data_IF_673704825154
#
_entry.id   IF_673704825154
#
_cell.length_a   1.000
_cell.length_b   1.000
_cell.length_c   1.000
_cell.angle_alpha   90.00
_cell.angle_beta   90.00
_cell.angle_gamma   90.00
#
_symmetry.space_group_name_H-M   'P 1'
#
loop_
_entity.id
_entity.type
_entity.pdbx_description
1 polymer ?
#
# COMPACT_ATOMS: atom_id res chain seq x y z
N UNK A 1 -2.62 17.76 -20.30
CA UNK A 1 -2.40 16.15 -20.20
C UNK A 1 -2.79 15.51 -18.72
N UNK A 2 -3.70 14.56 -18.49
CA UNK A 2 -4.09 14.09 -17.33
C UNK A 2 -2.86 14.04 -16.21
N UNK A 3 -2.45 14.24 -15.36
CA UNK A 3 -1.35 14.31 -14.49
C UNK A 3 -1.60 12.75 -13.69
N UNK A 4 -0.24 11.94 -13.55
CA UNK A 4 -0.43 10.99 -12.22
C UNK A 4 -0.64 11.54 -11.44
N UNK A 5 -1.91 10.41 -10.57
CA UNK A 5 -2.26 10.85 -8.99
C UNK A 5 -1.47 9.46 -8.27
N UNK A 6 -1.25 8.34 -8.68
CA UNK A 6 -0.71 6.96 -8.12
C UNK A 6 -0.57 6.66 -8.60
N UNK A 7 0.70 5.14 -8.45
CA UNK A 7 1.03 3.86 -8.87
C UNK A 7 1.21 2.71 -7.92
N UNK A 8 0.53 2.08 -8.02
CA UNK A 8 1.26 0.85 -7.09
C UNK A 8 1.85 -0.59 -8.15
N UNK A 9 2.84 -1.64 -7.66
CA UNK A 9 3.66 -2.53 -8.19
C UNK A 9 3.34 -4.23 -7.78
N UNK A 10 2.93 -5.12 -8.33
CA UNK A 10 2.88 -5.91 -8.43
C UNK A 10 3.50 -7.30 -9.51
N UNK A 11 3.97 -7.83 -8.90
CA UNK A 11 3.96 -9.86 -9.93
C UNK A 11 2.82 -10.02 -10.74
N UNK A 12 3.17 -9.97 -11.94
CA UNK A 12 2.54 -10.93 -12.67
C UNK A 12 2.55 -12.39 -12.51
N UNK A 13 2.38 -12.95 -13.01
CA UNK A 13 1.87 -14.94 -13.12
C UNK A 13 2.91 -14.75 -13.90
N UNK A 14 3.94 -14.90 -14.47
CA UNK A 14 5.34 -15.02 -14.89
C UNK A 14 6.39 -14.37 -14.30
N UNK A 15 5.91 -13.72 -13.50
CA UNK A 15 6.55 -13.27 -12.34
C UNK A 15 7.53 -11.86 -13.08
N UNK A 16 7.17 -11.05 -13.92
CA UNK A 16 7.47 -9.85 -14.44
C UNK A 16 6.30 -9.01 -13.89
N UNK A 17 6.74 -7.77 -13.34
CA UNK A 17 6.23 -7.07 -12.32
C UNK A 17 5.00 -5.95 -13.61
N UNK A 18 4.18 -5.77 -12.79
CA UNK A 18 3.28 -4.57 -13.73
C UNK A 18 3.18 -3.78 -12.48
N UNK A 19 2.65 -2.41 -13.21
CA UNK A 19 2.85 -1.08 -12.65
C UNK A 19 1.05 -0.99 -13.48
N UNK A 20 0.28 -0.60 -11.98
CA UNK A 20 -1.15 0.23 -12.36
C UNK A 20 -0.81 1.52 -11.93
N UNK A 21 -1.54 2.02 -12.48
CA UNK A 21 -1.31 3.82 -11.98
C UNK A 21 -2.94 4.28 -12.56
N UNK A 22 -3.41 5.52 -11.55
CA UNK A 22 -3.98 6.60 -11.93
C UNK A 22 -4.01 7.74 -12.25
N UNK A 23 -4.69 8.36 -13.40
CA UNK A 23 -4.51 9.73 -13.60
C UNK A 23 -5.81 10.27 -13.20
N UNK A 24 -5.07 11.73 -13.22
CA UNK A 24 -6.32 12.57 -12.81
C UNK A 24 -7.68 12.65 -11.74
N UNK A 25 -6.65 12.04 -10.40
CA UNK A 25 -7.98 12.33 -9.31
C UNK A 25 -9.23 13.29 -9.78
N UNK A 26 -10.15 13.20 -9.45
CA UNK A 26 -11.44 13.98 -9.66
C UNK A 26 -11.45 15.16 -10.69
N UNK A 27 -11.26 14.53 -12.19
CA UNK A 27 -10.93 15.17 -13.26
C UNK A 27 -11.26 15.13 -14.49
N UNK A 28 -11.62 15.32 -15.10
CA UNK A 28 -12.14 14.91 -16.78
C UNK A 28 -11.16 14.57 -17.48
N UNK A 29 -10.83 12.90 -17.63
CA UNK A 29 -10.12 12.12 -18.48
C UNK A 29 -9.63 11.25 -17.59
N UNK A 30 -9.64 11.15 -15.96
CA UNK A 30 -9.19 10.32 -14.83
C UNK A 30 -9.26 9.01 -15.74
N UNK A 31 -8.14 7.70 -15.07
CA UNK A 31 -8.68 6.70 -16.07
C UNK A 31 -7.64 5.75 -15.41
N UNK A 32 -7.58 4.29 -15.21
CA UNK A 32 -7.14 3.31 -14.90
C UNK A 32 -5.64 3.01 -16.21
N UNK A 33 -4.57 2.40 -15.49
CA UNK A 33 -3.65 2.43 -17.00
C UNK A 33 -2.53 1.44 -16.33
N UNK A 34 -2.24 0.59 -16.64
CA UNK A 34 -0.88 -0.69 -16.92
C UNK A 34 -0.04 -0.20 -17.51
N UNK A 35 1.23 -0.72 -16.92
CA UNK A 35 2.28 -0.84 -17.82
C UNK A 35 3.09 -2.41 -17.07
N UNK A 36 3.94 -3.06 -18.26
CA UNK A 36 4.45 -4.16 -17.73
C UNK A 36 6.19 -4.53 -18.11
N UNK A 37 6.85 -4.98 -17.51
CA UNK A 37 8.42 -5.41 -17.69
C UNK A 37 8.29 -6.14 -19.22
N UNK A 38 8.86 -6.07 -19.71
CA UNK A 38 8.97 -6.91 -21.68
C UNK A 38 10.50 -8.18 -21.47
N UNK A 39 10.97 -8.08 -19.88
CA UNK A 39 11.71 -8.74 -19.91
C UNK A 39 11.99 -9.12 -18.55
N UNK A 40 12.47 -10.29 -18.00
CA UNK A 40 13.48 -10.37 -16.76
C UNK A 40 14.38 -9.35 -16.17
N UNK A 41 15.01 -8.71 -16.81
CA UNK A 41 15.86 -7.82 -16.65
C UNK A 41 15.42 -6.45 -15.77
N UNK A 42 15.01 -5.05 -16.73
CA UNK A 42 15.06 -4.01 -16.37
C UNK A 42 14.45 -3.25 -17.34
N UNK A 43 14.13 -3.55 -18.57
CA UNK A 43 13.29 -3.00 -19.99
C UNK A 43 11.11 -2.92 -19.33
N UNK A 44 10.96 -2.19 -19.06
CA UNK A 44 9.71 -1.72 -19.49
C UNK A 44 9.33 -1.21 -20.39
N UNK A 45 7.43 -1.48 -20.55
CA UNK A 45 6.98 -1.47 -22.20
C UNK A 45 6.41 -0.30 -21.44
N UNK A 46 7.14 0.69 -22.18
CA UNK A 46 6.33 2.38 -22.22
C UNK A 46 5.53 2.26 -22.74
N UNK A 47 4.74 1.76 -23.14
CA UNK A 47 3.44 1.71 -23.81
C UNK A 47 2.48 1.22 -22.68
N UNK A 48 1.45 2.29 -22.21
CA UNK A 48 0.45 2.04 -21.43
C UNK A 48 -0.39 1.25 -21.97
N UNK A 49 -1.28 0.67 -21.40
CA UNK A 49 -2.58 0.44 -21.56
C UNK A 49 -3.46 0.51 -21.29
N UNK A 50 -4.95 1.39 -21.29
CA UNK A 50 -5.47 1.39 -20.68
C UNK A 50 -6.35 0.44 -20.18
N UNK A 51 -6.62 0.44 -18.98
CA UNK A 51 -8.15 -0.22 -18.50
C UNK A 51 -9.53 0.40 -18.06
N UNK A 52 -9.43 1.51 -18.41
CA UNK A 52 -10.62 2.24 -18.73
C UNK A 52 -10.74 2.77 -16.92
N UNK A 53 -12.30 3.39 -17.09
CA UNK A 53 -12.45 3.77 -16.10
C UNK A 53 -13.71 2.67 -15.03
N UNK A 54 -13.33 3.05 -13.77
CA UNK A 54 -14.74 2.23 -13.23
C UNK A 54 -16.11 3.20 -13.07
N UNK A 55 -17.15 2.39 -13.48
CA UNK A 55 -18.56 3.18 -13.26
C UNK A 55 -18.68 4.74 -13.94
N UNK A 56 -19.19 5.57 -13.54
CA UNK A 56 -19.79 6.44 -13.98
C UNK A 56 -18.71 7.66 -13.51
N UNK A 57 -17.55 7.64 -12.37
CA UNK A 57 -16.91 9.13 -12.22
C UNK A 57 -15.75 8.81 -12.54
N UNK A 58 -14.66 9.75 -12.24
CA UNK A 58 -13.75 9.24 -13.09
C UNK A 58 -12.89 8.59 -11.07
N UNK A 59 -11.88 8.15 -11.18
CA UNK A 59 -11.37 6.98 -10.24
C UNK A 59 -10.64 8.51 -9.25
N UNK A 60 -11.06 7.98 -7.30
CA UNK A 60 -10.72 9.24 -6.58
C UNK A 60 -9.85 8.56 -5.20
N UNK A 61 -9.56 7.06 -6.02
CA UNK A 61 -8.32 6.90 -4.76
C UNK A 61 -7.27 6.24 -5.79
N UNK A 62 -6.09 5.85 -4.63
CA UNK A 62 -5.19 5.07 -5.46
C UNK A 62 -6.11 3.76 -5.71
N UNK A 63 -5.11 3.16 -6.72
CA UNK A 63 -5.79 1.77 -7.50
C UNK A 63 -4.45 0.85 -7.01
N UNK A 64 -4.59 -0.23 -6.46
CA UNK A 64 -4.39 -0.74 -5.56
C UNK A 64 -4.33 -2.39 -6.70
N UNK A 65 -3.38 -3.13 -6.42
CA UNK A 65 -3.41 -4.36 -7.05
C UNK A 65 -2.48 -5.69 -6.35
N UNK A 66 -2.98 -6.65 -6.71
CA UNK A 66 -3.12 -7.63 -6.06
C UNK A 66 -3.16 -9.32 -6.88
N UNK A 67 -1.53 -9.83 -6.43
CA UNK A 67 -1.75 -11.53 -7.55
C UNK A 67 -2.90 -12.06 -6.73
N UNK A 68 -3.83 -12.91 -7.52
CA UNK A 68 -4.57 -13.74 -7.34
C UNK A 68 -3.54 -15.51 -7.12
N UNK A 69 -4.66 -16.14 -6.94
CA UNK A 69 -3.82 -17.68 -6.66
C UNK A 69 -4.42 -18.02 -8.78
N UNK A 70 -2.90 -18.84 -9.09
CA UNK A 70 -2.92 -18.87 -10.53
C UNK A 70 -2.36 -18.03 -10.88
N UNK A 71 -1.69 -16.43 -10.38
CA UNK A 71 -0.99 -15.63 -10.82
C UNK A 71 -1.67 -14.58 -11.21
N UNK A 72 -2.80 -14.68 -11.67
CA UNK A 72 -3.29 -13.37 -12.60
C UNK A 72 -3.25 -12.36 -11.24
N UNK A 73 -3.67 -11.11 -11.69
CA UNK A 73 -3.56 -9.89 -10.98
C UNK A 73 -5.20 -9.17 -11.01
N UNK A 74 -5.48 -8.33 -10.10
CA UNK A 74 -6.95 -7.76 -9.71
C UNK A 74 -6.65 -6.89 -9.21
N UNK A 75 -7.39 -5.91 -9.87
CA UNK A 75 -6.85 -3.83 -9.70
C UNK A 75 -8.16 -3.53 -8.64
N UNK A 76 -7.82 -2.42 -8.16
CA UNK A 76 -9.27 -2.15 -7.15
C UNK A 76 -9.08 -0.33 -7.19
N UNK A 77 -9.88 0.06 -7.51
CA UNK A 77 -9.99 1.26 -7.23
C UNK A 77 -11.69 2.13 -6.68
N UNK A 78 -11.59 3.45 -5.72
CA UNK A 78 -12.73 3.60 -5.26
C UNK A 78 -13.36 4.82 -6.68
N UNK A 79 -14.66 4.93 -6.78
CA UNK A 79 -14.83 5.88 -7.93
C UNK A 79 -15.35 7.44 -7.19
N UNK A 80 -15.11 8.20 -8.04
CA UNK A 80 -15.30 9.66 -7.41
C UNK A 80 -16.13 10.03 -6.95
N UNK A 81 -17.11 9.27 -7.69
CA UNK A 81 -18.86 9.51 -8.32
C UNK A 81 -19.77 9.08 -7.21
N UNK A 82 -19.61 7.90 -7.15
CA UNK A 82 -20.41 6.84 -6.26
C UNK A 82 -19.93 6.16 -5.30
N UNK A 83 -18.61 6.71 -5.02
CA UNK A 83 -18.05 6.65 -3.67
C UNK A 83 -17.84 4.81 -3.37
N UNK A 84 -17.74 4.20 -4.53
CA UNK A 84 -18.38 2.44 -4.62
C UNK A 84 -16.50 2.43 -4.88
N UNK A 85 -16.35 1.06 -4.54
CA UNK A 85 -15.26 0.11 -4.38
C UNK A 85 -15.51 -0.41 -6.29
N UNK A 86 -14.55 -0.40 -7.12
CA UNK A 86 -14.54 -1.22 -8.47
C UNK A 86 -13.48 -1.93 -8.21
N UNK A 87 -13.40 -3.05 -8.92
CA UNK A 87 -12.65 -4.14 -9.63
C UNK A 87 -12.44 -4.37 -10.57
N UNK A 88 -11.28 -4.85 -11.45
CA UNK A 88 -10.89 -5.56 -12.36
C UNK A 88 -10.34 -6.72 -12.15
N UNK A 89 -10.21 -7.62 -13.33
CA UNK A 89 -9.25 -8.81 -12.81
C UNK A 89 -8.66 -9.00 -14.30
N UNK A 90 -7.52 -9.58 -14.20
CA UNK A 90 -6.66 -10.50 -15.55
C UNK A 90 -7.90 -11.30 -15.71
N UNK A 91 -8.41 -11.66 -16.92
CA UNK A 91 -8.85 -13.01 -17.72
C UNK A 91 -8.11 -13.64 -18.39
N UNK A 92 -6.83 -13.59 -18.55
CA UNK A 92 -5.59 -14.04 -19.27
C UNK A 92 -3.97 -13.38 -18.89
N UNK A 93 -3.34 -14.28 -18.15
CA UNK A 93 -2.35 -13.74 -17.69
C UNK A 93 -1.31 -12.60 -18.65
N UNK A 94 -1.43 -13.00 -19.94
CA UNK A 94 -0.51 -11.78 -20.50
C UNK A 94 -1.48 -10.94 -21.12
N UNK A 95 -2.37 -10.57 -21.39
CA UNK A 95 -3.36 -9.47 -22.02
C UNK A 95 -4.83 -9.22 -21.61
N UNK A 96 -5.28 -9.96 -21.37
CA UNK A 96 -6.85 -9.54 -20.86
C UNK A 96 -7.19 -9.04 -19.64
N UNK A 97 -7.98 -8.04 -19.76
CA UNK A 97 -8.70 -7.76 -18.21
C UNK A 97 -10.45 -7.47 -18.62
N UNK A 98 -11.04 -7.93 -17.53
CA UNK A 98 -12.22 -8.35 -17.42
C UNK A 98 -12.98 -6.24 -17.45
N UNK A 99 -13.61 -6.17 -17.85
CA UNK A 99 -14.57 -4.84 -17.68
C UNK A 99 -14.27 -4.57 -15.86
N UNK A 100 -14.78 -3.19 -15.96
CA UNK A 100 -15.07 -2.62 -13.87
C UNK A 100 -16.19 -3.69 -13.58
N UNK A 101 -16.21 -4.31 -12.48
CA UNK A 101 -17.57 -4.28 -11.64
C UNK A 101 -17.66 -3.95 -10.60
N UNK A 102 -18.70 -3.61 -9.60
CA UNK A 102 -19.43 -3.31 -8.88
C UNK A 102 -19.01 -3.80 -7.89
N UNK A 103 -18.24 -3.39 -6.83
CA UNK A 103 -17.41 -4.49 -5.30
C UNK A 103 -19.12 -3.67 -4.38
N UNK A 104 -19.32 -2.20 -4.77
CA UNK A 104 -19.99 -1.92 -3.97
C UNK A 104 -19.54 -0.76 -2.50
N UNK A 105 -20.95 0.15 -2.25
CA UNK A 105 -20.41 0.78 -1.09
C UNK A 105 -20.71 0.00 0.43
N UNK A 106 -19.38 0.03 1.02
CA UNK A 106 -19.60 -1.07 2.60
C UNK A 106 -20.17 0.21 3.48
N UNK A 107 -21.48 -0.48 3.68
CA UNK A 107 -22.79 -0.07 4.59
C UNK A 107 -23.29 1.23 4.03
N UNK A 108 -22.98 1.27 2.53
CA UNK A 108 -23.77 2.04 1.90
C UNK A 108 -23.36 3.63 2.00
N UNK A 109 -22.27 3.61 2.76
CA UNK A 109 -21.77 4.83 3.66
C UNK A 109 -20.16 5.23 1.84
N UNK A 110 -19.33 6.04 2.05
CA UNK A 110 -18.10 6.87 1.16
C UNK A 110 -17.02 5.86 1.48
N UNK A 111 -16.65 5.09 0.65
CA UNK A 111 -15.32 4.41 1.08
C UNK A 111 -14.30 5.77 0.88
N UNK A 112 -13.11 6.11 1.74
CA UNK A 112 -12.38 7.20 1.84
C UNK A 112 -11.10 6.87 2.26
N UNK A 113 -10.79 5.57 2.16
CA UNK A 113 -9.32 5.65 2.03
C UNK A 113 -9.03 4.37 0.96
N UNK A 114 -7.80 4.25 0.55
CA UNK A 114 -7.00 3.67 -0.45
C UNK A 114 -7.15 2.24 -0.21
N UNK A 115 -8.33 1.06 -0.85
CA UNK A 115 -8.44 -0.25 -0.62
C UNK A 115 -6.71 -0.67 -0.50
N UNK A 116 -6.96 -1.43 0.89
CA UNK A 116 -6.11 -2.42 1.43
C UNK A 116 -6.52 -4.02 1.62
N UNK A 117 -5.31 -4.63 0.98
CA UNK A 117 -5.77 -5.61 0.14
C UNK A 117 -4.27 -6.64 1.22
N UNK A 118 -5.37 -8.22 1.24
CA UNK A 118 -4.13 -8.95 1.73
C UNK A 118 -4.95 -10.49 1.10
N UNK A 119 -3.66 -11.13 1.39
CA UNK A 119 -3.98 -12.50 0.61
C UNK A 119 -4.72 -13.50 1.90
N UNK A 120 -5.81 -14.41 1.86
CA UNK A 120 -6.21 -15.13 2.52
C UNK A 120 -5.52 -16.55 2.61
N UNK A 121 -5.12 -17.29 3.22
CA UNK A 121 -4.28 -19.21 2.86
C UNK A 121 -5.23 -19.57 1.69
N UNK A 122 -6.58 -19.54 1.62
CA UNK A 122 -7.57 -20.57 0.82
C UNK A 122 -7.66 -19.97 -0.17
N UNK A 123 -6.56 -18.79 -0.88
CA UNK A 123 -6.30 -18.25 -1.81
C UNK A 123 -6.99 -17.40 -2.43
N UNK A 124 -7.95 -17.13 -1.44
CA UNK A 124 -8.94 -15.71 -1.41
C UNK A 124 -8.09 -14.09 -1.32
N UNK A 125 -8.48 -13.11 -1.86
CA UNK A 125 -8.26 -11.81 -1.50
C UNK A 125 -8.96 -11.21 -0.53
N UNK A 126 -8.58 -10.81 0.69
CA UNK A 126 -9.44 -10.07 1.63
C UNK A 126 -9.50 -8.48 1.50
N UNK A 127 -10.17 -7.73 0.84
CA UNK A 127 -10.44 -6.38 0.74
C UNK A 127 -10.81 -5.73 1.83
N UNK A 128 -10.11 -4.87 2.39
CA UNK A 128 -10.24 -3.75 3.60
C UNK A 128 -10.28 -2.13 3.38
N UNK A 129 -11.45 -1.26 3.58
CA UNK A 129 -11.36 -0.14 3.48
C UNK A 129 -12.23 0.91 4.51
N UNK A 130 -11.94 1.91 4.96
CA UNK A 130 -12.81 2.95 5.29
C UNK A 130 -14.11 3.63 5.21
N UNK A 131 -14.80 3.63 5.07
CA UNK A 131 -15.96 4.07 5.00
C UNK A 131 -16.89 4.58 6.13
N UNK A 132 -17.19 5.74 6.08
CA UNK A 132 -18.13 6.61 7.87
C UNK A 132 -17.56 6.62 8.80
N UNK A 133 -16.40 6.65 8.43
CA UNK A 133 -15.64 6.27 10.26
C UNK A 133 -15.44 4.67 10.94
N UNK A 134 -15.91 3.81 10.04
CA UNK A 134 -15.86 2.68 10.11
C UNK A 134 -14.93 1.77 9.23
N UNK A 135 -14.17 0.71 9.89
CA UNK A 135 -13.45 -0.39 9.33
C UNK A 135 -14.45 -1.54 8.51
N UNK A 136 -14.39 -1.57 7.26
CA UNK A 136 -14.92 -2.71 6.25
C UNK A 136 -14.17 -3.65 5.64
N UNK A 137 -14.74 -5.00 5.67
CA UNK A 137 -13.90 -6.05 5.01
C UNK A 137 -15.18 -6.56 4.04
N UNK A 138 -14.64 -7.50 3.04
CA UNK A 138 -15.37 -8.27 2.10
C UNK A 138 -13.71 -9.08 1.69
N UNK A 139 -14.29 -10.39 1.64
CA UNK A 139 -13.53 -11.36 1.00
C UNK A 139 -13.92 -12.30 -0.09
N UNK A 140 -12.78 -12.14 -1.50
CA UNK A 140 -13.31 -12.90 -2.44
C UNK A 140 -13.93 -14.13 -2.56
N UNK A 141 -14.66 -14.66 -3.17
CA UNK A 141 -15.20 -16.06 -3.03
C UNK A 141 -13.94 -17.26 -3.02
N UNK A 142 -13.97 -18.26 -2.88
CA UNK A 142 -12.69 -19.32 -2.90
C UNK A 142 -12.59 -19.78 -4.71
N UNK A 143 -13.55 -19.48 -5.82
CA UNK A 143 -13.28 -20.32 -6.72
C UNK A 143 -13.01 -18.83 -7.77
N UNK A 144 -11.87 -19.27 -8.40
CA UNK A 144 -11.37 -17.96 -9.85
C UNK A 144 -12.09 -16.90 -9.70
N UNK A 145 -11.61 -16.11 -10.42
CA UNK A 145 -12.29 -14.61 -11.06
C UNK A 145 -13.29 -14.48 -11.05
N UNK A 146 -14.40 -14.28 -10.05
CA UNK A 146 -15.68 -14.23 -10.30
C UNK A 146 -16.08 -12.88 -9.90
N UNK A 147 -16.92 -11.99 -10.83
CA UNK A 147 -17.83 -10.93 -10.95
C UNK A 147 -18.40 -10.89 -9.17
N UNK A 148 -18.93 -11.85 -8.76
CA UNK A 148 -19.81 -12.39 -7.54
C UNK A 148 -18.92 -12.37 -6.02
N UNK A 149 -18.65 -11.02 -5.70
CA UNK A 149 -18.09 -10.74 -4.43
C UNK A 149 -19.25 -10.81 -3.12
N UNK A 150 -18.89 -11.12 -2.10
CA UNK A 150 -20.50 -10.83 -0.59
C UNK A 150 -20.66 -9.83 -0.59
N UNK A 151 -21.31 -9.19 -0.03
CA UNK A 151 -21.63 -7.77 0.84
C UNK A 151 -20.53 -7.44 2.06
N UNK A 152 -20.11 -6.54 2.06
CA UNK A 152 -19.23 -5.87 2.79
C UNK A 152 -19.95 -5.71 4.29
N UNK A 153 -18.75 -6.51 5.36
CA UNK A 153 -19.06 -6.92 6.73
C UNK A 153 -18.81 -5.58 7.42
N UNK A 154 -19.14 -4.63 8.45
CA UNK A 154 -18.57 -4.04 9.35
C UNK A 154 -17.83 -4.63 10.30
N UNK A 155 -16.58 -4.18 10.72
CA UNK A 155 -15.50 -4.30 11.72
C UNK A 155 -15.95 -3.35 12.48
N UNK A 156 -16.87 -2.25 12.47
CA UNK A 156 -17.03 -1.26 13.12
C UNK A 156 -15.84 -0.07 13.24
N UNK A 157 -15.85 0.61 14.40
CA UNK A 157 -14.76 1.64 14.75
C UNK A 157 -13.99 1.25 16.10
N UNK A 158 -13.03 1.44 16.03
CA UNK A 158 -11.95 1.84 16.86
C UNK A 158 -11.65 2.18 17.94
N UNK A 159 -11.83 2.16 19.82
CA UNK A 159 -12.23 2.74 20.58
C UNK A 159 -13.59 3.45 20.30
N UNK A 160 -13.85 3.46 19.32
CA UNK A 160 -15.70 3.99 19.56
C UNK A 160 -15.24 6.05 19.33
N UNK A 161 -14.34 6.11 18.43
CA UNK A 161 -13.91 7.50 17.65
C UNK A 161 -13.87 6.71 15.87
N UNK A 162 -13.88 7.99 15.56
CA UNK A 162 -13.43 7.70 13.46
C UNK A 162 -12.59 7.13 12.92
N UNK A 163 -12.21 6.21 12.54
CA UNK A 163 -11.15 5.39 11.60
C UNK A 163 -11.07 6.58 10.46
N UNK A 164 -10.00 6.42 9.97
CA UNK A 164 -9.11 7.34 8.86
C UNK A 164 -8.79 6.53 8.16
N UNK A 165 -8.15 5.58 8.55
CA UNK A 165 -6.92 4.76 7.69
C UNK A 165 -7.05 3.37 7.96
N UNK A 166 -6.83 2.32 7.56
CA UNK A 166 -6.74 0.89 7.46
C UNK A 166 -6.06 0.45 6.56
N UNK A 167 -5.57 -0.77 7.12
CA UNK A 167 -4.49 -1.89 6.80
C UNK A 167 -4.84 -3.30 7.52
N UNK A 168 -4.32 -3.92 6.53
CA UNK A 168 -4.16 -5.33 6.68
C UNK A 168 -3.11 -6.57 6.35
N UNK A 169 -3.16 -7.43 6.88
CA UNK A 169 -1.94 -8.67 6.96
C UNK A 169 -3.09 -9.77 7.07
N UNK A 170 -1.92 -11.29 6.96
CA UNK A 170 -2.36 -12.32 7.19
C UNK A 170 -1.35 -12.65 8.69
N UNK A 171 -1.71 -13.60 9.30
CA UNK A 171 -0.70 -14.36 10.24
C UNK A 171 -0.63 -15.24 9.65
N UNK A 172 0.71 -15.60 10.09
CA UNK A 172 1.23 -17.34 10.08
C UNK A 172 -0.23 -18.68 10.42
N UNK A 173 -0.92 -18.49 11.24
CA UNK A 173 -1.64 -19.96 11.36
C UNK A 173 -2.82 -19.18 10.39
N UNK A 174 -2.93 -18.20 9.43
CA UNK A 174 -4.21 -17.80 8.46
C UNK A 174 -4.86 -17.01 9.08
N UNK A 175 -5.18 -16.82 10.02
CA UNK A 175 -6.11 -15.56 10.18
C UNK A 175 -5.68 -14.15 9.49
N UNK A 176 -6.83 -13.74 9.23
CA UNK A 176 -6.57 -12.22 9.28
C UNK A 176 -6.65 -11.31 10.16
N UNK A 177 -5.67 -10.32 10.23
CA UNK A 177 -5.46 -9.03 11.21
C UNK A 177 -5.83 -7.99 10.17
N UNK A 178 -6.40 -6.89 11.10
CA UNK A 178 -6.85 -5.70 10.85
C UNK A 178 -6.47 -4.40 11.51
N UNK A 179 -5.66 -3.57 10.88
CA UNK A 179 -5.18 -2.61 11.88
C UNK A 179 -5.87 -1.18 11.44
N UNK A 180 -6.45 -0.24 12.29
CA UNK A 180 -7.11 1.02 11.60
C UNK A 180 -6.43 1.72 12.94
N UNK A 181 -6.64 3.53 11.59
CA UNK A 181 -5.78 4.56 12.76
C UNK A 181 -7.09 5.30 12.85
N UNK A 182 -7.07 5.75 14.58
CA UNK A 182 -8.13 6.54 14.76
C UNK A 182 -7.88 7.91 14.55
N UNK A 183 -9.00 8.78 14.57
CA UNK A 183 -8.97 9.99 15.13
C UNK A 183 -9.40 10.39 16.12
N UNK A 184 -9.50 11.33 16.82
CA UNK A 184 -9.97 11.77 18.42
C UNK A 184 -11.32 12.49 17.62
N UNK A 185 -11.97 12.07 18.95
CA UNK A 185 -13.32 13.02 19.12
C UNK A 185 -12.86 14.55 18.87
N UNK A 186 -13.70 15.23 17.96
CA UNK A 186 -13.32 17.21 17.78
C UNK A 186 -12.15 17.26 17.02
N UNK A 187 -11.50 16.93 16.37
CA UNK A 187 -10.21 17.29 15.77
C UNK A 187 -10.81 16.98 14.01
N UNK A 188 -11.05 18.25 13.46
CA UNK A 188 -11.29 18.15 11.97
C UNK A 188 -10.68 17.44 11.27
N UNK A 189 -11.01 16.57 10.44
CA UNK A 189 -10.50 15.85 9.15
C UNK A 189 -9.32 16.82 8.36
N UNK A 190 -8.63 17.06 8.55
CA UNK A 190 -7.74 18.28 7.97
C UNK A 190 -6.16 17.97 7.97
N UNK A 191 -5.65 17.54 7.04
CA UNK A 191 -4.35 17.71 6.44
C UNK A 191 -3.34 16.69 7.44
N UNK A 192 -2.06 16.23 6.95
CA UNK A 192 -1.55 15.83 7.75
C UNK A 192 -0.80 16.39 8.81
N UNK A 193 -1.25 15.57 9.76
CA UNK A 193 -0.64 16.37 11.44
C UNK A 193 -1.15 15.92 12.74
N UNK A 194 -2.79 15.70 12.49
CA UNK A 194 -3.17 15.20 14.14
C UNK A 194 -3.86 13.95 13.68
N UNK A 195 -3.16 12.78 13.80
CA UNK A 195 -4.00 11.78 13.94
C UNK A 195 -3.35 11.23 15.47
N UNK A 196 -4.76 10.10 15.83
CA UNK A 196 -4.67 9.01 16.72
C UNK A 196 -3.97 8.19 17.35
N UNK A 197 -4.17 6.85 17.64
CA UNK A 197 -3.87 5.71 18.16
C UNK A 197 -3.69 4.67 16.89
N UNK A 198 -3.02 3.59 17.08
CA UNK A 198 -3.26 2.63 16.23
C UNK A 198 -3.86 1.44 17.05
N UNK A 199 -5.14 1.10 16.38
CA UNK A 199 -5.92 -0.38 16.86
C UNK A 199 -5.84 -1.51 16.23
N UNK A 200 -5.69 -2.92 16.34
CA UNK A 200 -5.78 -3.76 15.95
C UNK A 200 -7.00 -4.65 16.13
N UNK A 201 -7.48 -5.81 15.55
CA UNK A 201 -8.26 -6.81 15.78
C UNK A 201 -7.91 -7.82 14.64
N UNK A 202 -8.12 -8.94 14.69
CA UNK A 202 -8.09 -10.49 14.54
C UNK A 202 -9.23 -11.53 14.27
N UNK A 203 -8.80 -11.99 12.79
CA UNK A 203 -9.92 -13.79 13.16
C UNK A 203 -9.86 -14.39 14.06
N UNK A 204 -10.75 -14.71 14.79
CA UNK A 204 -10.58 -16.01 16.36
C UNK A 204 -9.97 -17.38 15.44
N UNK A 205 -10.33 -17.24 14.45
CA UNK A 205 -10.19 -17.98 13.64
C UNK A 205 -9.72 -18.42 11.91
N UNK A 206 -8.82 -19.22 11.47
CA UNK A 206 -8.91 -18.97 10.04
C UNK A 206 -9.83 -19.18 8.93
N UNK A 207 -10.12 -18.32 8.36
CA UNK A 207 -11.67 -17.90 7.31
C UNK A 207 -12.50 -17.58 8.08
N UNK A 208 -12.91 -17.70 9.52
CA UNK A 208 -13.70 -17.73 10.41
C UNK A 208 -14.33 -15.95 9.96
N UNK A 209 -15.95 -16.25 10.45
CA UNK A 209 -16.69 -14.94 10.87
C UNK A 209 -16.13 -14.11 11.77
N UNK A 210 -15.56 -14.74 13.18
CA UNK A 210 -15.94 -14.24 14.43
C UNK A 210 -14.47 -13.41 14.65
N UNK A 211 -14.59 -12.22 14.81
CA UNK A 211 -13.55 -11.33 15.09
C UNK A 211 -13.10 -10.95 16.52
N UNK A 212 -11.93 -10.70 17.02
CA UNK A 212 -12.04 -10.16 18.13
C UNK A 212 -12.18 -8.39 18.99
N UNK A 213 -12.15 -8.53 19.49
CA UNK A 213 -12.33 -6.89 19.91
C UNK A 213 -11.29 -5.64 19.10
N UNK A 214 -11.73 -4.59 19.02
CA UNK A 214 -10.53 -3.60 18.76
C UNK A 214 -9.67 -3.45 19.93
N UNK A 215 -8.33 -3.75 19.54
CA UNK A 215 -7.59 -3.48 20.70
C UNK A 215 -6.41 -2.22 20.55
N UNK A 216 -6.18 -1.75 21.40
CA UNK A 216 -5.07 -0.63 21.50
C UNK A 216 -3.76 -0.94 21.06
N UNK A 217 -2.78 -0.60 20.16
CA UNK A 217 -1.72 -0.70 19.46
C UNK A 217 -0.80 0.17 20.33
N UNK A 218 -0.86 1.05 21.00
CA UNK A 218 -1.01 2.22 21.42
C UNK A 218 -0.19 3.11 20.49
N UNK A 219 0.87 4.17 21.02
CA UNK A 219 1.75 4.88 20.26
C UNK A 219 2.73 4.87 19.90
N UNK A 220 3.68 5.33 19.34
CA UNK A 220 5.26 6.34 19.54
C UNK A 220 5.12 7.13 19.87
N UNK A 221 6.33 7.69 20.13
CA UNK A 221 6.65 9.14 20.88
C UNK A 221 5.61 9.97 20.11
N UNK A 222 6.15 10.24 18.72
CA UNK A 222 5.49 10.62 17.57
C UNK A 222 3.55 10.29 17.72
N UNK A 223 3.18 11.26 16.92
CA UNK A 223 1.84 10.86 16.56
C UNK A 223 2.01 9.75 15.05
N UNK A 224 1.12 9.12 14.31
CA UNK A 224 1.21 8.57 12.95
C UNK A 224 0.63 9.33 12.55
N UNK A 225 0.78 9.84 10.96
CA UNK A 225 0.21 10.57 9.92
C UNK A 225 0.03 9.88 8.67
N UNK A 226 -0.03 8.11 8.91
CA UNK A 226 -0.27 7.48 7.72
C UNK A 226 -1.29 6.23 8.39
N UNK A 227 -1.86 5.79 7.30
CA UNK A 227 -1.45 4.53 7.62
C UNK A 227 -0.84 3.48 7.75
N UNK A 228 -0.72 2.40 9.01
CA UNK A 228 0.31 1.74 8.84
C UNK A 228 0.90 1.09 7.50
N UNK A 229 2.08 0.77 7.66
CA UNK A 229 2.77 -0.17 6.43
C UNK A 229 2.90 -1.06 7.23
N UNK A 230 2.55 -2.57 6.56
CA UNK A 230 3.17 -3.75 6.96
C UNK A 230 3.38 -4.81 6.02
N UNK A 231 4.64 -5.45 6.98
CA UNK A 231 5.45 -6.45 5.89
C UNK A 231 5.65 -7.82 6.82
N UNK A 232 5.46 -9.08 6.41
CA UNK A 232 5.74 -10.17 6.68
C UNK A 232 7.18 -10.49 6.71
N UNK A 233 7.59 -10.70 7.60
CA UNK A 233 9.22 -11.73 7.82
C UNK A 233 8.74 -13.25 7.33
N UNK A 234 9.88 -13.29 6.91
CA UNK A 234 9.82 -15.04 5.78
C UNK A 234 9.74 -16.24 7.01
N UNK A 235 9.86 -15.75 7.79
CA UNK A 235 9.50 -16.54 9.70
C UNK A 235 8.36 -16.43 9.63
N UNK A 236 6.93 -15.70 8.69
CA UNK A 236 5.90 -15.63 9.04
C UNK A 236 5.06 -14.29 9.92
N UNK A 237 6.60 -13.34 11.19
CA UNK A 237 6.26 -12.58 11.91
C UNK A 237 5.41 -11.43 11.05
N UNK A 238 4.63 -10.58 11.46
CA UNK A 238 4.38 -9.36 10.79
C UNK A 238 5.32 -7.99 11.69
N UNK A 239 5.83 -7.85 10.73
CA UNK A 239 6.39 -6.05 11.19
C UNK A 239 5.41 -5.06 10.63
N UNK A 240 5.09 -3.83 11.38
CA UNK A 240 4.28 -2.34 11.48
C UNK A 240 5.01 -1.39 11.27
N UNK A 241 5.30 -0.81 10.23
CA UNK A 241 5.65 0.58 10.18
C UNK A 241 4.66 2.44 10.27
N UNK A 242 5.24 2.62 11.36
CA UNK A 242 4.44 3.91 11.81
C UNK A 242 5.69 5.12 11.35
N UNK A 243 4.65 5.82 10.02
CA UNK A 243 5.35 7.59 10.00
C UNK A 243 4.55 8.34 10.84
N UNK A 244 5.53 9.36 11.72
CA UNK A 244 4.80 10.06 12.74
C UNK A 244 5.42 11.45 12.41
N UNK A 245 4.91 12.00 12.94
CA UNK A 245 4.83 13.81 12.80
C UNK A 245 6.41 14.52 13.84
N UNK A 246 6.54 13.34 14.33
CA UNK A 246 8.27 13.77 15.04
C UNK A 246 9.43 13.82 14.07
N UNK A 247 8.93 12.79 12.51
CA UNK A 247 9.95 12.94 11.54
C UNK A 247 10.42 11.16 11.75
N UNK A 248 9.82 10.58 12.43
CA UNK A 248 10.68 9.06 12.77
C UNK A 248 9.34 8.14 11.86
N UNK A 249 10.19 6.82 11.69
CA UNK A 249 9.81 6.17 11.79
C UNK A 249 9.88 5.21 12.29
N UNK A 250 8.88 4.61 13.34
CA UNK A 250 8.94 3.73 14.13
C UNK A 250 8.04 2.67 13.52
N UNK A 251 8.55 1.52 14.37
CA UNK A 251 7.87 -0.04 14.21
C UNK A 251 7.88 -1.13 15.24
N UNK A 252 6.66 -2.11 14.78
CA UNK A 252 6.77 -3.18 16.25
C UNK A 252 6.87 -4.01 15.46
N UNK A 253 7.55 -5.16 16.13
CA UNK A 253 7.47 -6.75 15.36
C UNK A 253 6.43 -7.73 16.11
N UNK A 254 6.05 -8.40 15.42
CA UNK A 254 5.25 -9.42 16.00
C UNK A 254 5.94 -10.69 16.88
N UNK A 255 6.08 -10.63 18.00
CA UNK A 255 6.78 -11.43 18.87
C UNK A 255 6.95 -13.13 18.71
N UNK A 256 5.68 -13.53 18.36
CA UNK A 256 5.22 -15.17 17.54
C UNK A 256 4.42 -14.63 16.82
N UNK A 257 4.41 -15.49 15.75
CA UNK A 257 3.97 -15.03 13.89
C UNK A 257 2.42 -15.96 14.22
N UNK A 258 2.08 -16.17 15.03
CA UNK A 258 0.68 -16.78 15.07
C UNK A 258 -0.55 -16.01 16.62
N UNK A 259 0.68 -15.02 17.50
CA UNK A 259 -0.17 -14.08 18.34
C UNK A 259 0.00 -13.35 18.27
N UNK A 260 -1.49 -12.61 17.78
CA UNK A 260 -1.65 -11.29 17.38
C UNK A 260 -1.56 -10.09 18.81
N UNK A 261 -1.69 -11.21 19.77
CA UNK A 261 -0.99 -10.06 21.16
C UNK A 261 0.29 -9.67 21.34
N UNK A 262 0.93 -10.72 21.26
CA UNK A 262 2.80 -10.24 21.14
C UNK A 262 3.06 -9.02 20.27
N UNK A 263 2.44 -8.49 20.30
CA UNK A 263 3.54 -7.48 19.67
C UNK A 263 4.56 -6.48 20.42
N UNK A 264 5.90 -6.66 19.83
CA UNK A 264 6.76 -5.76 20.70
C UNK A 264 6.98 -4.46 20.67
N UNK A 265 6.95 -3.73 21.86
CA UNK A 265 7.09 -2.31 22.18
C UNK A 265 7.36 -1.35 21.15
N UNK A 266 7.38 -0.53 20.60
CA UNK A 266 7.67 0.44 19.64
C UNK A 266 9.16 0.53 19.56
N UNK A 267 10.00 1.05 18.43
CA UNK A 267 11.26 1.44 18.74
C UNK A 267 11.35 1.98 16.98
N UNK A 268 12.49 3.13 17.37
CA UNK A 268 12.60 3.82 16.44
C UNK A 268 13.00 3.16 15.30
N UNK A 269 13.41 3.61 14.01
CA UNK A 269 14.34 2.65 13.25
C UNK A 269 15.67 3.54 12.96
N UNK A 270 16.55 3.41 13.15
CA UNK A 270 17.89 3.78 12.93
C UNK A 270 17.63 5.27 12.23
N UNK A 271 18.12 6.24 13.32
CA UNK A 271 17.95 7.63 12.23
C UNK A 271 19.36 8.07 11.73
N UNK A 272 19.40 8.75 10.71
CA UNK A 272 20.66 9.71 10.01
C UNK A 272 20.42 11.08 9.98
N UNK A 273 20.98 11.62 10.88
CA UNK A 273 20.82 13.12 10.56
C UNK A 273 19.54 13.58 10.71
N UNK A 274 19.10 14.72 9.61
CA UNK A 274 18.02 15.46 9.88
C UNK A 274 16.92 14.92 8.90
N UNK A 275 16.01 14.21 9.47
CA UNK A 275 15.09 13.32 8.34
C UNK A 275 14.47 14.54 7.58
N UNK A 276 14.38 14.51 6.29
CA UNK A 276 13.00 15.58 5.53
C UNK A 276 12.00 15.68 5.81
N UNK A 277 11.54 15.44 7.26
CA UNK A 277 9.82 15.23 7.63
C UNK A 277 9.29 14.10 7.30
N UNK A 278 7.96 13.82 7.60
CA UNK A 278 7.00 12.59 7.34
C UNK A 278 7.42 12.14 5.74
N UNK A 279 7.51 10.55 6.14
CA UNK A 279 8.09 9.98 5.36
C UNK A 279 6.49 9.37 4.59
N UNK A 280 6.45 8.73 3.39
CA UNK A 280 5.80 8.07 2.31
C UNK A 280 6.44 6.84 2.38
N UNK A 281 6.00 5.47 2.62
CA UNK A 281 6.50 4.25 3.16
C UNK A 281 6.24 3.42 1.73
N UNK A 282 7.07 2.36 1.89
CA UNK A 282 6.85 1.63 0.52
C UNK A 282 7.67 -0.12 1.40
N UNK A 283 7.56 -1.23 0.85
CA UNK A 283 8.10 -2.26 1.70
C UNK A 283 8.35 -3.63 0.99
N UNK A 284 8.92 -3.41 0.73
CA UNK A 284 9.37 -5.28 -0.22
C UNK A 284 10.05 -6.55 0.52
N UNK A 285 10.22 -7.26 0.74
CA UNK A 285 10.66 -8.88 0.89
C UNK A 285 12.02 -8.64 -0.43
N UNK A 286 13.51 -8.82 -0.09
CA UNK A 286 14.18 -9.18 -1.03
C UNK A 286 14.70 -10.84 -1.22
N UNK A 287 15.14 -11.33 -2.20
CA UNK A 287 15.56 -12.46 -2.16
C UNK A 287 16.41 -13.03 -0.88
N UNK A 288 17.20 -12.50 -0.27
CA UNK A 288 17.28 -13.51 1.16
C UNK A 288 16.15 -13.67 1.81
N UNK A 289 15.32 -12.94 1.71
CA UNK A 289 13.83 -13.03 2.96
C UNK A 289 13.85 -11.76 4.36
N UNK A 290 15.30 -10.64 3.94
CA UNK A 290 15.31 -9.50 4.48
C UNK A 290 14.00 -8.23 3.62
N UNK A 291 13.45 -7.89 4.96
CA UNK A 291 12.77 -6.29 4.14
C UNK A 291 13.42 -5.15 3.98
N UNK A 292 12.85 -4.74 2.67
CA UNK A 292 13.19 -3.40 2.56
C UNK A 292 12.40 -2.35 2.29
N UNK A 293 12.94 -1.02 3.09
CA UNK A 293 11.94 -0.24 3.19
C UNK A 293 12.53 1.25 2.26
N UNK A 294 11.60 1.89 1.50
CA UNK A 294 11.79 2.72 0.57
C UNK A 294 10.76 3.88 1.21
N UNK A 295 11.78 5.56 1.71
CA UNK A 295 10.97 6.24 2.34
C UNK A 295 11.20 7.38 0.90
N UNK A 296 10.26 7.87 0.57
CA UNK A 296 10.01 9.12 0.11
C UNK A 296 9.69 10.45 1.11
N UNK A 297 10.53 11.42 1.01
CA UNK A 297 10.26 13.15 1.68
C UNK A 297 10.96 14.15 1.04
N UNK A 298 9.85 15.30 0.60
CA UNK A 298 10.16 15.84 -0.30
C UNK A 298 10.33 15.45 -1.48
N UNK A 299 11.79 15.92 -2.19
CA UNK A 299 12.22 15.08 -3.27
C UNK A 299 12.85 14.23 -3.48
N UNK A 300 13.06 13.56 -2.03
CA UNK A 300 14.39 12.74 -1.75
C UNK A 300 13.61 11.25 -1.76
N UNK A 301 14.33 10.36 -1.90
CA UNK A 301 14.04 8.58 -2.04
C UNK A 301 14.95 7.96 -1.38
N UNK A 302 14.63 8.06 0.14
CA UNK A 302 15.49 7.10 1.43
C UNK A 302 15.54 5.83 1.05
N UNK A 303 16.52 4.67 1.43
CA UNK A 303 16.51 3.25 1.75
C UNK A 303 17.25 3.25 3.25
N UNK A 304 16.31 2.00 3.74
CA UNK A 304 16.99 1.02 4.67
C UNK A 304 16.39 -0.44 4.18
N UNK A 305 17.20 -1.42 5.61
CA UNK A 305 16.96 -2.34 4.83
C UNK A 305 17.10 -3.20 5.84
N UNK A 306 16.33 -4.64 6.58
CA UNK A 306 17.04 -5.56 7.77
C UNK A 306 18.66 -5.91 7.77
N UNK A 307 19.15 -6.11 8.90
CA UNK A 307 20.64 -6.67 9.02
C UNK A 307 20.39 -7.83 8.49
N UNK A 308 19.55 -8.66 8.58
CA UNK A 308 19.44 -10.14 8.24
C UNK A 308 18.01 -10.49 7.24
N UNK A 309 17.73 -11.62 7.36
CA UNK A 309 16.80 -12.37 6.88
C UNK A 309 15.68 -12.14 8.54
N UNK A 310 14.52 -12.18 8.36
CA UNK A 310 13.82 -11.91 10.16
C UNK A 310 14.49 -11.37 11.20
N UNK A 311 15.37 -10.44 11.25
CA UNK A 311 16.52 -9.71 12.10
C UNK A 311 15.68 -8.25 12.38
N UNK A 312 15.17 -8.47 13.94
CA UNK A 312 14.47 -7.12 14.25
C UNK A 312 15.35 -5.79 14.16
N UNK A 313 16.60 -5.90 13.58
CA UNK A 313 17.43 -4.70 13.68
C UNK A 313 17.37 -4.48 12.19
N UNK A 314 17.93 -2.93 11.63
CA UNK A 314 17.87 -2.10 10.66
C UNK A 314 19.46 -2.05 10.36
N UNK A 315 19.45 -1.07 9.26
CA UNK A 315 20.60 -0.38 8.79
C UNK A 315 19.95 0.89 9.44
N UNK A 316 20.89 1.66 8.87
CA UNK A 316 21.00 3.02 9.56
C UNK A 316 20.26 3.62 7.44
N UNK A 317 19.35 4.35 7.72
CA UNK A 317 18.66 5.33 6.71
C UNK A 317 19.55 6.08 5.99
N UNK A 318 19.23 5.24 4.29
CA UNK A 318 20.85 6.04 3.47
C UNK A 318 19.39 7.03 2.46
N UNK A 319 20.06 7.83 1.97
CA UNK A 319 19.77 8.54 0.60
C UNK A 319 20.38 7.75 -0.51
N UNK A 320 18.95 7.55 -1.46
CA UNK A 320 19.50 6.84 -2.62
C UNK A 320 19.32 8.00 -3.78
N UNK A 321 18.50 8.58 -3.86
CA UNK A 321 18.59 9.95 -5.03
C UNK A 321 17.80 10.75 -4.54
N UNK A 322 18.05 12.39 -5.36
CA UNK A 322 17.15 13.13 -5.22
C UNK A 322 16.73 13.20 -6.64
N UNK A 323 14.73 13.14 -6.74
CA UNK A 323 14.51 13.43 -8.06
C UNK A 323 14.41 14.66 -8.86
N UNK A 324 14.52 14.67 -9.86
CA UNK A 324 14.55 16.67 -10.56
C UNK A 324 12.65 16.63 -10.01
N UNK A 325 12.92 17.90 -8.97
CA UNK A 325 11.28 18.44 -8.71
C UNK A 325 11.75 19.87 -9.59
N UNK A 326 10.14 20.14 -9.84
CA UNK A 326 9.84 21.74 -9.70
C UNK A 326 10.39 22.77 -8.79
N UNK A 327 11.38 23.86 -9.55
CA UNK A 327 12.25 24.90 -8.23
C UNK A 327 11.00 25.74 -8.08
N UNK A 328 10.19 25.51 -6.78
CA UNK A 328 9.43 26.59 -6.69
C UNK A 328 8.18 25.77 -5.49
N UNK A 329 8.20 25.15 -5.19
CA UNK A 329 6.92 24.04 -4.20
C UNK A 329 7.58 24.43 -2.75
N UNK A 330 6.91 25.56 -2.21
CA UNK A 330 7.02 25.18 -0.62
C UNK A 330 6.78 23.99 0.50
N UNK A 331 7.26 23.54 1.32
CA UNK A 331 7.21 22.49 2.22
C UNK A 331 6.17 21.85 2.46
N UNK A 332 5.82 21.09 1.04
CA UNK A 332 4.27 20.00 1.10
C UNK A 332 5.03 18.49 0.44
N UNK A 333 3.79 18.08 0.45
CA UNK A 333 4.35 16.79 -0.07
C UNK A 333 4.66 16.71 -1.28
N UNK A 334 5.75 16.18 -1.73
CA UNK A 334 6.04 16.26 -3.35
C UNK A 334 6.10 15.00 -4.08
N UNK A 335 6.60 14.01 -3.16
CA UNK A 335 6.49 12.75 -3.68
C UNK A 335 5.52 11.72 -3.07
N UNK A 336 4.89 11.03 -3.79
CA UNK A 336 3.98 10.18 -3.58
C UNK A 336 4.34 8.64 -2.82
N UNK A 337 3.56 7.95 -2.39
CA UNK A 337 4.05 6.61 -1.43
C UNK A 337 4.75 5.87 -2.79
N UNK A 338 6.17 5.14 -2.58
CA UNK A 338 7.31 4.56 -3.54
C UNK A 338 6.26 3.57 -3.94
N UNK A 339 5.98 2.54 -4.91
CA UNK A 339 5.64 1.52 -5.44
C UNK A 339 7.19 0.81 -5.30
N UNK A 340 7.33 -0.05 -4.89
CA UNK A 340 8.24 -1.16 -4.44
C UNK A 340 8.46 -2.50 -4.77
N UNK A 341 9.12 -3.07 -5.29
CA UNK A 341 9.29 -4.52 -5.35
C UNK A 341 11.10 -5.09 -6.73
N UNK A 342 10.92 -6.34 -6.51
CA UNK A 342 12.04 -6.95 -6.73
C UNK A 342 12.09 -7.63 -8.00
N UNK A 343 12.73 -7.31 -9.28
CA UNK A 343 12.46 -8.00 -10.42
C UNK A 343 13.46 -9.04 -10.37
N UNK A 344 13.29 -9.83 -11.16
CA UNK A 344 13.76 -11.53 -11.49
C UNK A 344 15.46 -11.45 -11.58
N UNK A 345 16.04 -10.38 -11.81
CA UNK A 345 17.51 -10.16 -11.57
C UNK A 345 17.59 -9.80 -10.20
N UNK A 346 16.89 -9.73 -9.25
CA UNK A 346 17.09 -9.20 -7.99
C UNK A 346 17.11 -7.69 -7.79
N UNK A 347 17.41 -7.05 -8.77
CA UNK A 347 17.21 -5.86 -8.44
C UNK A 347 15.38 -4.96 -7.98
N UNK A 348 15.71 -4.15 -6.87
CA UNK A 348 14.69 -4.05 -6.52
C UNK A 348 14.04 -2.15 -7.71
N UNK A 349 13.02 -2.36 -7.93
CA UNK A 349 12.20 -1.46 -8.83
C UNK A 349 11.57 -0.26 -7.90
N UNK A 350 11.88 0.98 -8.56
CA UNK A 350 11.27 2.03 -7.39
C UNK A 350 10.57 2.79 -8.53
N UNK A 351 9.20 2.95 -8.28
CA UNK A 351 8.48 3.91 -8.80
C UNK A 351 7.93 5.60 -7.58
N UNK A 352 7.89 6.47 -8.16
CA UNK A 352 7.42 7.47 -7.37
C UNK A 352 6.55 8.44 -8.33
N UNK A 353 5.68 9.04 -8.00
CA UNK A 353 4.93 10.28 -8.46
C UNK A 353 5.15 10.93 -7.89
N UNK A 354 5.39 12.39 -8.64
CA UNK A 354 5.21 13.58 -8.36
C UNK A 354 4.32 14.05 -8.18
N UNK A 355 3.68 14.54 -6.53
CA UNK A 355 2.41 15.20 -6.56
C UNK A 355 2.31 16.37 -7.05
N UNK A 356 2.89 17.36 -7.35
CA UNK A 356 2.63 18.31 -8.65
C UNK A 356 2.83 18.29 -9.55
N UNK A 357 3.87 17.95 -10.09
CA UNK A 357 3.80 17.70 -12.02
C UNK A 357 3.15 16.53 -12.25
N UNK A 358 2.73 15.59 -11.54
CA UNK A 358 2.17 14.17 -12.14
C UNK A 358 2.89 13.30 -13.29
N UNK A 359 4.46 13.50 -12.35
CA UNK A 359 5.41 13.18 -13.36
C UNK A 359 5.93 11.86 -12.72
N UNK A 360 6.24 10.70 -13.47
CA UNK A 360 6.50 9.40 -12.73
C UNK A 360 8.25 9.22 -12.36
N UNK A 361 9.06 9.00 -11.62
CA UNK A 361 10.05 8.52 -12.06
C UNK A 361 10.41 7.26 -11.49
N UNK A 362 11.23 6.65 -11.87
CA UNK A 362 11.75 5.14 -12.11
C UNK A 362 13.09 5.72 -11.57
N UNK A 363 13.34 4.61 -10.66
CA UNK A 363 14.39 4.33 -9.93
C UNK A 363 14.52 2.86 -9.40
N UNK A 364 16.21 1.92 -10.01
CA UNK A 364 16.38 0.91 -10.11
C UNK A 364 17.63 0.54 -8.73
N UNK A 365 18.02 0.01 -8.08
CA UNK A 365 18.82 -0.18 -7.21
C UNK A 365 18.82 -2.07 -6.59
N UNK A 366 20.22 -2.11 -6.14
CA UNK A 366 20.56 -3.26 -5.08
C UNK A 366 19.76 -3.38 -4.17
N UNK A 367 19.33 -4.42 -3.13
CA UNK A 367 18.75 -4.60 -2.13
C UNK A 367 19.60 -3.94 -1.10
N UNK A 368 20.72 -4.01 -1.35
CA UNK A 368 22.06 -2.91 -0.25
C UNK A 368 21.97 -1.36 -0.64
N UNK A 369 20.91 -1.39 -1.20
CA UNK A 369 20.75 0.66 -1.72
C UNK A 369 21.53 1.34 -2.45
N UNK A 370 22.30 0.23 -3.32
CA UNK A 370 23.63 1.03 -4.39
C UNK A 370 22.81 0.89 -6.04
N UNK A 371 22.64 2.60 -6.07
CA UNK A 371 21.83 2.31 -7.13
C UNK A 371 22.56 1.83 -8.48
N UNK A 372 21.80 1.31 -9.61
CA UNK A 372 22.06 0.55 -10.77
C UNK A 372 21.59 1.50 -11.94
N UNK A 373 20.44 2.51 -11.53
CA UNK A 373 19.72 3.24 -12.16
C UNK A 373 19.04 4.31 -11.30
N UNK A 374 19.83 5.67 -11.76
CA UNK A 374 19.35 6.59 -11.24
C UNK A 374 18.18 7.22 -11.79
N UNK A 375 17.06 8.58 -10.87
CA UNK A 375 16.10 9.19 -11.14
C UNK A 375 16.16 9.12 -12.41
N UNK A 376 14.80 8.76 -13.28
CA UNK A 376 14.74 8.71 -14.92
C UNK A 376 13.19 8.68 -14.78
N UNK A 377 12.68 9.91 -15.48
CA UNK A 377 11.26 10.46 -15.75
C UNK A 377 11.02 9.24 -16.51
N UNK A 378 9.93 8.75 -16.15
CA UNK A 378 9.09 7.36 -17.01
C UNK A 378 7.78 7.99 -17.91
N UNK A 379 8.22 7.64 -18.66
CA UNK A 379 6.93 7.99 -19.71
C UNK A 379 5.13 7.51 -19.37
N UNK A 380 4.20 8.49 -19.20
CA UNK A 380 2.99 8.41 -18.66
C UNK A 380 1.95 8.75 -19.40
N UNK A 381 1.20 7.93 -19.36
CA UNK A 381 0.24 7.66 -20.35
C UNK A 381 -0.76 8.99 -20.92
#
# INVERSE_FOLDING_TARGET
MPQLANVTLGPGSDSLLELVATTGLNGPGASVWRARQTSSGDQWAVDWQPLGKPGRGDPSSLSVIQQRPGGSLEAFVIDGKDEAVWHSWQTDPDQGWSDWDLLGNPGGGRAQDPVKLTQLPDDRVMAVVVADGSVWHVSSPQTEASAFWPAWTSLGSPGGAAAVAASAATLADNRAEVFALEIPSGTPPVGFGTYGKLWHRWQEAAGGTQWSGWEPLGMPTGKPVSAPTLAAHQDGRLELFADTDDDHVWHRVLRTATDPSSWSPWAALPATGPQPGAMRLGVAGDATGRLVLIGSAGYQVWHTAQTAADADTWTQWSKLATVPGSSGATDGEKLGVPAVGFNQAGLMEIFVVDGTGGELYHLQATASGQLTLGPQTFPVP
#
